data_IF_252272866308
#
_entry.id   IF_252272866308
#
_cell.length_a   1.000
_cell.length_b   1.000
_cell.length_c   1.000
_cell.angle_alpha   90.00
_cell.angle_beta   90.00
_cell.angle_gamma   90.00
#
_symmetry.space_group_name_H-M   'P 1'
#
loop_
_entity.id
_entity.type
_entity.pdbx_description
1 polymer ?
#
# COMPACT_ATOMS: atom_id res chain seq x y z
N UNK A 1 14.66 6.15 -6.16
CA UNK A 1 13.69 6.63 -6.19
C UNK A 1 12.72 5.51 -6.75
N UNK A 2 11.86 4.95 -5.81
CA UNK A 2 11.00 4.17 -6.09
C UNK A 2 9.89 4.35 -6.60
N UNK A 3 9.26 3.65 -8.24
CA UNK A 3 8.47 4.27 -8.56
C UNK A 3 7.19 3.73 -8.45
N UNK A 4 6.30 4.38 -8.88
CA UNK A 4 4.95 3.62 -8.71
C UNK A 4 4.56 2.27 -9.33
N UNK A 5 5.34 2.02 -10.14
CA UNK A 5 5.10 0.83 -10.32
C UNK A 5 5.72 -0.11 -9.88
N UNK A 6 6.78 0.25 -8.89
CA UNK A 6 7.74 -0.89 -7.77
C UNK A 6 6.69 -1.29 -7.06
N UNK A 7 6.16 0.06 -6.07
CA UNK A 7 5.18 -0.23 -5.32
C UNK A 7 4.09 -0.82 -5.43
N UNK A 8 3.62 -0.64 -6.31
CA UNK A 8 2.22 -1.46 -6.90
C UNK A 8 2.63 -3.16 -6.55
N UNK A 9 4.04 -3.86 -6.95
CA UNK A 9 4.51 -5.09 -7.15
C UNK A 9 4.68 -5.08 -5.25
N UNK A 10 4.92 -4.21 -5.07
CA UNK A 10 5.29 -4.20 -3.24
C UNK A 10 4.16 -4.50 -2.69
N UNK A 11 3.01 -4.34 -3.15
CA UNK A 11 1.37 -4.09 -2.42
C UNK A 11 0.75 -5.14 -3.46
N UNK A 12 1.60 -6.18 -3.86
CA UNK A 12 1.08 -7.56 -4.58
C UNK A 12 0.46 -7.55 -5.99
N UNK A 13 0.04 -6.41 -6.58
CA UNK A 13 -0.53 -6.14 -8.29
C UNK A 13 0.57 -6.15 -8.71
N UNK A 14 -0.32 -6.41 -10.20
CA UNK A 14 0.71 -6.34 -11.41
C UNK A 14 0.58 -4.79 -11.60
N UNK A 15 1.39 -4.83 -12.78
CA UNK A 15 1.53 -3.21 -13.33
C UNK A 15 0.65 -3.35 -14.72
N UNK A 16 0.43 -4.14 -15.06
CA UNK A 16 -1.02 -4.13 -16.01
C UNK A 16 -2.29 -3.70 -15.50
N UNK A 17 -3.05 -2.67 -16.76
CA UNK A 17 -4.11 -2.52 -16.47
C UNK A 17 -5.18 -3.60 -15.63
N UNK A 18 -5.53 -4.72 -15.80
CA UNK A 18 -6.18 -5.57 -14.64
C UNK A 18 -5.48 -5.29 -13.79
N UNK A 19 -4.32 -5.70 -13.08
CA UNK A 19 -4.03 -5.44 -12.01
C UNK A 19 -4.17 -3.72 -11.13
N UNK A 20 -3.91 -3.01 -12.19
CA UNK A 20 -4.65 -1.35 -11.69
C UNK A 20 -5.88 -1.05 -11.51
N UNK A 21 -6.78 -1.77 -11.87
CA UNK A 21 -8.24 -2.31 -11.67
C UNK A 21 -8.50 -3.26 -10.26
N UNK A 22 -7.79 -3.86 -9.97
CA UNK A 22 -7.91 -4.53 -8.93
C UNK A 22 -7.18 -3.94 -7.80
N UNK A 23 -6.35 -3.10 -7.27
CA UNK A 23 -5.84 -2.26 -6.55
C UNK A 23 -6.73 -1.03 -6.68
N UNK A 24 -7.14 -0.46 -7.58
CA UNK A 24 -8.36 0.45 -7.21
C UNK A 24 -9.38 0.64 -7.03
N UNK A 25 -10.18 -1.12 -7.01
CA UNK A 25 -11.18 -2.10 -6.48
C UNK A 25 -11.05 -2.20 -4.95
N UNK A 26 -10.01 -2.82 -4.92
CA UNK A 26 -9.70 -3.09 -3.34
C UNK A 26 -9.54 -2.03 -2.43
N UNK A 27 -8.48 -0.46 -3.19
CA UNK A 27 -8.17 0.93 -2.20
C UNK A 27 -9.98 1.00 -2.58
N UNK A 28 -11.30 1.09 -3.19
CA UNK A 28 -12.44 1.84 -2.83
C UNK A 28 -13.27 1.02 -2.08
N UNK A 29 -13.12 0.34 -1.70
CA UNK A 29 -13.36 -0.98 -0.54
C UNK A 29 -13.16 -0.40 1.19
N UNK A 30 -11.89 0.47 1.23
CA UNK A 30 -11.37 0.76 2.51
C UNK A 30 -10.83 2.39 2.28
N UNK A 31 -10.84 3.05 1.15
CA UNK A 31 -10.54 4.44 1.21
C UNK A 31 -11.80 5.50 0.91
N UNK A 32 -11.49 6.16 1.99
CA UNK A 32 -12.31 7.19 2.09
C UNK A 32 -12.84 8.52 0.79
N UNK A 33 -11.95 8.47 0.04
CA UNK A 33 -12.25 9.00 -1.51
C UNK A 33 -12.03 7.96 -2.47
N UNK A 34 -12.88 7.48 -3.45
CA UNK A 34 -13.48 6.63 -4.35
C UNK A 34 -12.40 6.46 -5.43
N UNK A 35 -11.38 6.10 -5.80
CA UNK A 35 -10.88 6.14 -7.44
C UNK A 35 -12.22 5.40 -8.72
N UNK A 36 -11.68 6.41 -9.56
CA UNK A 36 -12.28 5.60 -10.40
C UNK A 36 -11.29 4.18 -11.60
N UNK A 37 -12.31 3.26 -11.79
CA UNK A 37 -11.49 2.17 -12.42
C UNK A 37 -11.04 2.22 -13.61
N UNK A 38 -10.05 2.94 -14.27
CA UNK A 38 -9.76 2.96 -15.24
C UNK A 38 -8.55 2.09 -15.59
N UNK A 39 -8.26 1.18 -14.72
CA UNK A 39 -7.02 0.63 -14.90
C UNK A 39 -5.88 1.45 -15.28
N UNK A 40 -5.06 2.64 -15.33
CA UNK A 40 -4.54 3.90 -15.67
C UNK A 40 -3.75 4.02 -14.07
N UNK A 41 -2.90 4.24 -14.12
CA UNK A 41 -1.96 5.32 -13.03
C UNK A 41 -2.38 6.97 -13.87
N UNK A 42 -3.12 7.25 -13.46
CA UNK A 42 -3.86 8.68 -13.24
C UNK A 42 -3.19 9.59 -11.99
N UNK A 43 -2.89 10.78 -11.81
CA UNK A 43 -2.38 11.31 -10.99
C UNK A 43 -3.26 10.57 -9.37
N UNK A 44 -4.69 10.23 -9.13
CA UNK A 44 -5.38 10.17 -8.33
C UNK A 44 -4.86 8.59 -8.10
N UNK A 45 -4.65 8.05 -8.58
CA UNK A 45 -4.62 6.41 -8.81
C UNK A 45 -2.59 6.42 -7.74
N UNK A 46 -2.32 7.18 -8.77
CA UNK A 46 -0.63 7.48 -8.87
C UNK A 46 -0.78 7.58 -6.46
N UNK A 47 -1.32 8.54 -6.26
CA UNK A 47 -1.54 9.18 -4.89
C UNK A 47 -2.06 8.27 -3.78
N UNK A 48 -3.14 7.45 -4.08
CA UNK A 48 -3.22 6.30 -3.65
C UNK A 48 -2.27 5.02 -3.51
N UNK A 49 -1.73 4.95 -4.72
CA UNK A 49 -0.86 3.70 -4.33
C UNK A 49 0.31 4.24 -3.40
N UNK A 50 0.55 5.55 -3.14
CA UNK A 50 2.33 5.88 -2.64
C UNK A 50 1.05 5.51 -0.77
N UNK A 51 -0.54 6.32 -0.66
CA UNK A 51 -0.05 6.13 0.41
C UNK A 51 -0.72 4.93 1.20
N UNK A 52 -1.28 4.04 -0.06
CA UNK A 52 -0.99 2.56 0.88
C UNK A 52 0.33 2.08 1.08
N UNK A 53 1.42 2.20 0.27
CA UNK A 53 2.59 1.81 0.24
C UNK A 53 2.97 2.39 1.74
N UNK A 54 3.11 3.39 1.86
CA UNK A 54 3.45 4.28 3.02
C UNK A 54 2.88 3.51 4.43
N UNK A 55 1.49 3.42 4.22
CA UNK A 55 0.80 2.60 5.35
C UNK A 55 1.07 1.45 5.45
N UNK A 56 1.41 0.20 4.65
CA UNK A 56 1.90 -1.28 4.64
C UNK A 56 3.48 -1.08 5.30
N UNK A 57 4.31 -0.16 4.65
CA UNK A 57 5.52 0.17 5.53
C UNK A 57 5.89 0.30 7.08
N UNK A 58 4.60 1.01 7.26
CA UNK A 58 4.73 1.81 8.97
C UNK A 58 3.95 0.69 9.41
N UNK A 59 3.13 -0.38 8.95
CA UNK A 59 2.61 -1.47 9.67
C UNK A 59 3.96 -2.30 10.19
N UNK A 60 4.49 -3.13 8.90
CA UNK A 60 5.42 -3.90 9.18
C UNK A 60 6.35 -3.50 9.76
N UNK A 61 7.42 -2.23 9.64
CA UNK A 61 8.10 -1.45 10.63
C UNK A 61 7.80 -1.94 11.77
N UNK A 62 6.42 -1.56 12.76
CA UNK A 62 5.98 -2.38 13.79
C UNK A 62 5.81 -3.57 14.03
N UNK A 63 5.25 -4.29 12.81
CA UNK A 63 5.37 -5.56 13.45
C UNK A 63 7.08 -5.97 13.92
N UNK A 64 7.36 -5.62 13.05
CA UNK A 64 9.35 -6.51 13.05
C UNK A 64 10.02 -5.62 13.96
N UNK A 65 9.38 -4.68 14.83
CA UNK A 65 9.88 -4.29 16.50
C UNK A 65 9.88 -5.35 17.10
N UNK A 66 10.86 -6.02 17.64
CA UNK A 66 11.40 -7.15 18.40
C UNK A 66 10.62 -6.23 19.64
N UNK A 67 9.73 -7.04 20.86
CA UNK A 67 8.98 -6.82 21.99
C UNK A 67 10.67 -6.84 22.62
N UNK A 68 11.07 -5.98 23.55
CA UNK A 68 12.14 -5.97 24.34
C UNK A 68 11.66 -6.80 25.20
N UNK A 69 12.41 -7.76 26.12
CA UNK A 69 11.86 -8.45 27.01
C UNK A 69 11.93 -7.63 28.33
N UNK A 70 10.59 -7.03 29.03
CA UNK A 70 10.58 -6.57 30.20
C UNK A 70 11.52 -7.19 31.38
N UNK A 71 12.45 -6.35 31.37
CA UNK A 71 13.37 -6.93 32.51
C UNK A 71 12.61 -6.70 33.95
N UNK A 72 12.16 -7.79 34.46
CA UNK A 72 11.04 -7.69 35.56
C UNK A 72 12.37 -7.72 36.65
N UNK A 73 13.18 -6.60 36.87
CA UNK A 73 13.79 -7.09 38.27
C UNK A 73 13.11 -7.60 39.82
N UNK A 74 13.22 -8.73 39.86
CA UNK A 74 13.03 -9.32 41.05
C UNK A 74 14.23 -8.45 41.93
#
# INVERSE_FOLDING_TARGET
MTTTNNMLRDLGYTTASSGIKAFQRDFNRVGSRPLLVTGELDATTIAAVELAHSTSEMFKAVRDQPIAPTTGKG
#
